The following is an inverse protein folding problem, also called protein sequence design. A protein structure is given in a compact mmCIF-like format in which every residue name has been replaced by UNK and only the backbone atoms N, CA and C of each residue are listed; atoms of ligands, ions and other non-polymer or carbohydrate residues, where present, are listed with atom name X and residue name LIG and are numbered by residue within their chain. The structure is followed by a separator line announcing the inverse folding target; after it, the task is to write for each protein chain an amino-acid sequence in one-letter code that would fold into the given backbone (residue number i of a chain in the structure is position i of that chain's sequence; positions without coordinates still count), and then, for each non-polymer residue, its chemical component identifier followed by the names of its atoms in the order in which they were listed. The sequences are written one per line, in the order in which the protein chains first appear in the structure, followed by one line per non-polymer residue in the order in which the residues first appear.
data_IF_106220040391
#
_entry.id   IF_106220040391
#
_cell.length_a   1.000
_cell.length_b   1.000
_cell.length_c   1.000
_cell.angle_alpha   90.00
_cell.angle_beta   90.00
_cell.angle_gamma   90.00
#
_symmetry.space_group_name_H-M   'P 1'
#
loop_
_entity.id
_entity.type
_entity.pdbx_description
1 polymer ?
#
# COMPACT_ATOMS: atom_id res chain seq x y z
N UNK A 1 -3.46 -24.62 3.97
CA UNK A 1 -3.03 -23.08 3.97
C UNK A 1 -3.04 -22.50 5.11
N UNK A 2 -4.69 -22.16 5.66
CA UNK A 2 -4.97 -22.41 6.80
C UNK A 2 -4.81 -22.54 7.90
N UNK A 3 -4.11 -23.61 8.12
CA UNK A 3 -3.37 -24.61 8.45
C UNK A 3 -1.90 -24.37 8.91
N UNK A 4 -1.61 -23.96 7.69
CA UNK A 4 -0.25 -23.53 7.50
C UNK A 4 0.39 -21.81 8.18
N UNK A 5 -1.17 -21.20 8.18
CA UNK A 5 -0.64 -19.75 8.79
C UNK A 5 -2.09 -19.73 10.46
N UNK A 6 -1.59 -20.99 11.71
CA UNK A 6 -2.34 -21.32 12.11
C UNK A 6 -1.85 -20.43 13.43
N UNK A 7 -0.14 -20.69 13.47
CA UNK A 7 0.28 -19.50 13.93
C UNK A 7 0.10 -17.81 14.36
N UNK A 8 -0.09 -17.47 12.99
CA UNK A 8 -0.49 -16.15 12.43
C UNK A 8 -1.94 -15.46 12.80
N UNK A 9 -1.46 -14.08 13.49
CA UNK A 9 -2.92 -13.34 13.90
C UNK A 9 -3.21 -12.15 13.05
N UNK A 10 -3.99 -12.52 12.13
CA UNK A 10 -4.88 -11.35 11.13
C UNK A 10 -5.69 -10.24 12.14
N UNK A 11 -5.08 -8.83 11.57
CA UNK A 11 -5.78 -7.78 12.00
C UNK A 11 -7.01 -7.48 10.58
N UNK A 12 -7.92 -7.00 10.49
CA UNK A 12 -8.94 -6.05 9.41
C UNK A 12 -8.49 -4.57 10.20
N UNK A 13 -7.99 -3.73 8.69
CA UNK A 13 -7.71 -2.13 9.30
C UNK A 13 -8.77 -1.39 8.74
N UNK A 14 -9.63 -0.99 8.72
CA UNK A 14 -10.07 0.00 7.88
C UNK A 14 -10.35 1.50 8.73
N UNK A 15 -9.62 1.89 7.15
CA UNK A 15 -9.34 3.74 7.07
C UNK A 15 -11.21 4.24 7.60
N UNK A 16 -11.64 4.80 8.77
CA UNK A 16 -12.62 5.85 8.79
C UNK A 16 -12.80 6.16 7.27
N UNK A 17 -14.02 6.14 6.97
CA UNK A 17 -14.81 6.63 5.35
C UNK A 17 -14.12 8.07 5.63
N UNK A 18 -13.26 8.64 4.46
CA UNK A 18 -13.16 10.08 4.35
C UNK A 18 -13.71 10.02 3.25
N UNK A 19 -14.33 11.47 3.83
CA UNK A 19 -15.32 11.94 2.98
C UNK A 19 -14.72 12.82 1.58
N UNK A 20 -14.30 12.15 0.41
CA UNK A 20 -13.50 12.41 -0.48
C UNK A 20 -14.46 13.43 -1.77
N UNK A 21 -14.06 14.72 -1.38
CA UNK A 21 -14.57 15.52 -2.32
C UNK A 21 -13.98 15.38 -3.87
N UNK A 22 -14.27 14.68 -4.51
CA UNK A 22 -13.80 14.40 -6.00
C UNK A 22 -13.59 15.53 -6.25
N UNK A 23 -11.85 15.85 -6.38
CA UNK A 23 -11.40 17.04 -7.23
C UNK A 23 -10.37 16.32 -7.65
N UNK A 24 -10.59 16.62 -9.39
CA UNK A 24 -9.72 16.13 -10.39
C UNK A 24 -8.21 16.46 -10.46
N UNK A 25 -8.19 17.77 -9.40
CA UNK A 25 -6.82 18.63 -9.55
C UNK A 25 -6.02 18.36 -7.98
N UNK A 26 -6.40 17.66 -6.93
CA UNK A 26 -5.68 17.98 -5.53
C UNK A 26 -5.49 16.82 -4.48
N UNK A 27 -4.31 16.61 -5.20
CA UNK A 27 -2.98 16.00 -3.42
C UNK A 27 -3.43 14.90 -2.89
N UNK A 28 -2.72 13.76 -2.22
CA UNK A 28 -3.07 12.96 -1.32
C UNK A 28 -2.48 13.75 -0.19
N UNK A 29 -3.28 14.82 0.37
CA UNK A 29 -3.06 14.93 1.53
C UNK A 29 -3.32 14.13 3.23
N UNK A 30 -2.20 13.29 2.77
CA UNK A 30 -2.22 12.62 4.01
C UNK A 30 -0.74 12.32 4.50
N UNK A 31 0.43 12.91 4.13
CA UNK A 31 1.78 12.89 3.76
C UNK A 31 2.20 13.72 4.92
N UNK A 32 1.79 15.47 4.93
CA UNK A 32 2.22 16.17 5.66
C UNK A 32 2.51 16.58 7.06
N UNK A 33 1.58 15.83 8.19
CA UNK A 33 1.43 15.73 8.98
C UNK A 33 0.64 14.84 10.18
N UNK A 34 1.28 13.43 9.61
CA UNK A 34 1.21 12.26 10.50
C UNK A 34 2.42 12.47 10.80
N UNK A 35 3.12 12.67 11.75
CA UNK A 35 4.33 12.17 12.85
C UNK A 35 3.70 10.59 13.18
N UNK A 36 4.48 9.41 13.05
CA UNK A 36 4.65 8.58 12.98
C UNK A 36 4.94 8.16 14.53
N UNK A 37 5.23 9.27 15.32
CA UNK A 37 5.64 9.30 16.69
C UNK A 37 4.25 9.95 17.33
N UNK A 38 3.02 9.72 17.24
CA UNK A 38 2.00 9.53 18.10
C UNK A 38 2.12 8.42 18.87
N UNK A 39 1.66 8.61 20.11
CA UNK A 39 1.39 7.17 21.07
C UNK A 39 0.84 6.21 20.58
N UNK A 40 0.27 5.96 19.91
CA UNK A 40 -0.72 4.77 19.12
C UNK A 40 -0.49 5.14 17.81
N UNK A 41 0.67 4.24 17.14
CA UNK A 41 0.62 3.73 15.49
C UNK A 41 -0.68 3.37 14.76
N UNK A 42 -1.07 3.77 13.71
CA UNK A 42 -2.22 3.30 13.47
C UNK A 42 -2.70 1.50 13.28
N UNK A 43 -1.23 1.18 13.18
CA UNK A 43 -0.43 -0.27 12.51
C UNK A 43 -0.02 -0.54 14.01
N UNK A 44 -0.33 -2.08 13.90
CA UNK A 44 0.68 -3.16 15.03
C UNK A 44 1.68 -2.67 14.84
N UNK A 45 2.96 -2.37 15.41
CA UNK A 45 4.13 -2.76 15.25
C UNK A 45 4.81 -3.46 15.01
N UNK A 46 4.09 -4.78 15.24
CA UNK A 46 4.36 -6.23 15.13
C UNK A 46 3.87 -6.60 13.63
N UNK A 47 3.06 -5.90 12.74
CA UNK A 47 2.85 -6.58 11.45
C UNK A 47 3.88 -6.05 10.74
N UNK A 48 4.22 -7.47 10.08
CA UNK A 48 5.14 -7.33 8.95
C UNK A 48 4.64 -7.58 7.53
N UNK A 49 3.75 -7.52 7.09
CA UNK A 49 2.52 -7.39 5.80
C UNK A 49 1.56 -6.75 5.88
N UNK A 50 1.30 -5.99 4.41
CA UNK A 50 -0.16 -5.22 4.75
C UNK A 50 -0.56 -6.10 2.98
N UNK A 51 -1.97 -6.71 3.03
CA UNK A 51 -2.69 -7.41 1.89
C UNK A 51 -3.62 -5.80 1.13
N UNK A 52 -3.66 -5.97 -0.51
CA UNK A 52 -4.72 -5.32 -0.73
C UNK A 52 -4.96 -6.30 -1.74
N UNK A 53 -6.71 -6.43 -2.00
CA UNK A 53 -7.51 -6.95 -2.68
C UNK A 53 -8.37 -6.30 -3.24
N UNK A 54 -7.97 -4.66 -3.41
CA UNK A 54 -9.12 -3.81 -3.92
C UNK A 54 -9.46 -3.92 -5.43
N UNK A 55 -10.18 -4.24 -5.50
CA UNK A 55 -10.99 -4.09 -7.21
C UNK A 55 -10.58 -2.88 -7.92
N UNK A 56 -10.49 -1.39 -7.12
CA UNK A 56 -10.47 0.03 -7.30
C UNK A 56 -9.61 0.49 -6.17
N UNK A 57 -8.68 1.41 -6.46
CA UNK A 57 -7.83 2.11 -5.86
C UNK A 57 -7.28 2.99 -6.74
N UNK A 58 -7.17 4.32 -6.49
CA UNK A 58 -6.63 5.33 -7.24
C UNK A 58 -5.09 5.43 -6.97
N UNK A 59 -4.47 5.26 -5.58
CA UNK A 59 -2.83 5.84 -5.35
C UNK A 59 -2.46 4.77 -4.66
N UNK A 60 -3.30 3.84 -4.28
CA UNK A 60 -2.90 2.89 -3.17
C UNK A 60 -2.55 2.94 -1.82
N UNK A 61 -3.01 4.65 -1.68
CA UNK A 61 -2.42 5.45 0.19
C UNK A 61 -2.60 4.54 1.39
N UNK A 62 -3.48 3.21 1.60
CA UNK A 62 -3.07 2.92 2.40
C UNK A 62 -2.33 1.88 2.55
N UNK A 63 -2.01 1.20 1.43
CA UNK A 63 -0.68 0.07 1.31
C UNK A 63 0.71 1.72 1.27
N UNK A 64 0.73 2.37 0.94
CA UNK A 64 1.73 3.64 1.18
C UNK A 64 2.20 4.05 2.60
N UNK A 65 0.71 3.75 3.46
CA UNK A 65 0.94 4.36 5.05
C UNK A 65 1.86 3.27 5.67
N UNK A 66 1.05 1.93 5.44
CA UNK A 66 1.62 0.71 5.86
C UNK A 66 3.10 0.35 5.64
N UNK A 67 3.31 0.57 4.26
CA UNK A 67 4.81 0.41 3.89
C UNK A 67 5.65 1.89 4.73
N UNK A 68 5.41 2.57 4.88
CA UNK A 68 5.39 3.67 5.56
C UNK A 68 5.87 3.53 7.70
N UNK A 69 5.27 2.23 7.50
CA UNK A 69 4.85 2.01 9.01
C UNK A 69 6.00 0.26 8.94
N UNK A 70 6.52 0.39 7.77
CA UNK A 70 7.44 -1.04 7.64
C UNK A 70 7.32 -2.17 7.39
N UNK A 71 5.81 -2.51 6.78
CA UNK A 71 4.89 -3.69 6.16
C UNK A 71 5.42 -3.85 5.02
N UNK A 72 5.54 -5.06 4.62
CA UNK A 72 5.73 -5.08 3.15
C UNK A 72 4.28 -5.39 2.57
N UNK A 73 4.46 -4.89 1.38
CA UNK A 73 3.23 -4.87 0.33
C UNK A 73 2.82 -6.03 -0.45
N UNK A 74 1.85 -6.65 -0.08
CA UNK A 74 0.87 -7.83 -0.67
C UNK A 74 0.00 -7.78 -2.07
N UNK A 75 0.12 -7.04 -2.85
CA UNK A 75 -0.62 -6.56 -3.88
C UNK A 75 -1.37 -7.17 -5.39
N UNK A 76 -2.49 -6.86 -5.75
CA UNK A 76 -2.34 -7.57 -7.19
C UNK A 76 -1.79 -5.96 -8.34
N UNK A 77 -1.41 -7.39 -9.41
CA UNK A 77 -0.48 -6.98 -10.37
C UNK A 77 -1.37 -5.44 -11.73
N UNK A 78 -2.33 -4.80 -10.82
CA UNK A 78 -3.02 -4.05 -11.44
C UNK A 78 -3.04 -2.61 -10.69
N UNK A 79 -3.87 -2.20 -10.99
CA UNK A 79 -4.08 -0.89 -10.23
C UNK A 79 -2.90 0.19 -10.52
N UNK A 80 -2.70 0.95 -9.47
CA UNK A 80 -1.42 2.37 -10.01
C UNK A 80 -0.13 1.55 -9.48
N UNK A 81 -0.64 0.32 -8.34
CA UNK A 81 0.59 -0.54 -7.98
C UNK A 81 2.10 -0.64 -8.88
N UNK A 82 1.79 -1.62 -9.79
CA UNK A 82 2.94 -1.59 -11.13
C UNK A 82 3.78 -0.30 -10.93
N UNK A 83 3.11 0.63 -10.85
CA UNK A 83 3.77 2.22 -10.94
C UNK A 83 5.27 2.49 -10.24
N UNK A 84 4.91 1.96 -9.17
CA UNK A 84 5.79 2.51 -7.62
C UNK A 84 6.17 1.01 -6.98
N UNK A 85 5.66 -0.27 -7.45
CA UNK A 85 6.27 -1.68 -6.49
C UNK A 85 7.11 -2.57 -7.28
N UNK A 86 7.88 -2.50 -6.58
CA UNK A 86 8.67 -4.39 -7.77
C UNK A 86 7.62 -5.89 -7.83
N UNK A 87 8.08 -6.53 -8.84
CA UNK A 87 7.37 -7.48 -9.56
C UNK A 87 7.24 -8.29 -8.06
N UNK A 88 7.95 -8.46 -7.19
CA UNK A 88 8.13 -9.66 -5.98
C UNK A 88 6.91 -9.09 -5.21
N UNK A 89 6.56 -8.07 -4.58
CA UNK A 89 5.18 -7.44 -4.04
C UNK A 89 3.86 -7.73 -4.71
N UNK A 90 3.92 -7.96 -5.91
CA UNK A 90 2.89 -7.89 -7.06
C UNK A 90 2.50 -9.61 -7.40
N UNK A 91 1.20 -10.15 -7.31
CA UNK A 91 0.61 -11.29 -7.31
C UNK A 91 -0.02 -11.11 -8.36
N UNK A 92 -0.13 -11.80 -9.55
CA UNK A 92 -0.99 -11.83 -10.87
C UNK A 92 -2.48 -11.89 -10.59
N UNK A 93 -3.12 -10.57 -11.58
CA UNK A 93 -4.60 -10.12 -11.44
C UNK A 93 -5.08 -10.98 -12.00
N UNK A 94 -6.38 -11.36 -11.63
CA UNK A 94 -7.52 -12.13 -12.35
C UNK A 94 -8.64 -11.57 -12.45
N UNK A 95 -9.68 -11.94 -12.91
CA UNK A 95 -11.23 -11.43 -12.64
C UNK A 95 -11.94 -12.15 -12.21
N UNK A 96 -11.23 -13.90 -12.04
CA UNK A 96 -11.62 -14.67 -11.39
C UNK A 96 -10.98 -14.74 -9.74
N UNK A 97 -12.09 -13.87 -8.91
CA UNK A 97 -11.33 -14.23 -7.38
C UNK A 97 -10.84 -15.40 -6.88
N UNK A 98 -11.24 -16.31 -6.68
CA UNK A 98 -10.61 -17.87 -6.44
C UNK A 98 -9.38 -18.01 -6.98
N UNK A 99 -9.31 -17.19 -8.32
CA UNK A 99 -7.83 -17.57 -9.19
C UNK A 99 -6.59 -16.82 -8.50
N UNK A 100 -7.12 -15.23 -8.39
CA UNK A 100 -6.36 -13.97 -7.89
C UNK A 100 -5.97 -14.48 -6.78
N UNK A 101 -6.55 -14.96 -5.88
CA UNK A 101 -6.70 -15.45 -4.26
C UNK A 101 -5.38 -16.34 -4.10
N UNK A 102 -5.67 -17.12 -4.98
CA UNK A 102 -4.65 -17.95 -5.22
C UNK A 102 -3.08 -17.76 -5.68
N UNK A 103 -3.04 -16.53 -6.89
CA UNK A 103 -1.83 -16.16 -6.96
C UNK A 103 -1.46 -15.33 -5.65
N UNK A 104 -2.27 -14.83 -5.30
CA UNK A 104 -1.77 -14.25 -3.55
C UNK A 104 -0.69 -14.82 -2.60
N UNK A 105 -1.91 -15.71 -2.43
CA UNK A 105 -1.19 -17.12 -1.55
C UNK A 105 0.07 -18.00 -2.03
N UNK A 106 -0.07 -17.98 -3.81
CA UNK A 106 1.31 -18.53 -3.78
C UNK A 106 2.53 -17.60 -3.54
N UNK A 107 2.59 -16.23 -3.85
CA UNK A 107 3.17 -15.38 -3.58
C UNK A 107 3.81 -15.57 -2.43
N UNK A 108 2.84 -15.28 -1.18
CA UNK A 108 2.65 -14.83 0.59
C UNK A 108 3.92 -16.42 0.72
N UNK A 109 3.28 -17.77 -0.02
CA UNK A 109 4.00 -18.74 0.34
C UNK A 109 5.60 -19.28 0.19
N UNK A 110 6.41 -17.87 -0.69
CA UNK A 110 7.24 -18.35 -1.23
C UNK A 110 8.15 -17.11 -0.26
N UNK A 111 7.58 -15.95 0.50
CA UNK A 111 7.53 -15.17 2.11
C UNK A 111 7.79 -16.03 3.09
N UNK A 112 7.22 -17.46 3.38
CA UNK A 112 7.35 -17.90 4.62
C UNK A 112 8.29 -18.21 5.54
N UNK A 113 9.63 -18.36 4.63
CA UNK A 113 10.77 -18.42 5.12
C UNK A 113 11.77 -17.13 5.18
N UNK A 114 11.48 -16.48 4.35
CA UNK A 114 12.09 -15.07 4.33
C UNK A 114 11.43 -14.24 3.53
N UNK A 115 11.16 -13.25 4.53
CA UNK A 115 10.53 -11.76 3.90
C UNK A 115 11.19 -10.99 2.65
N UNK A 116 10.60 -10.41 1.56
CA UNK A 116 11.06 -9.53 0.77
C UNK A 116 12.01 -8.56 1.33
N UNK A 117 13.15 -7.43 0.72
CA UNK A 117 12.60 -6.15 1.49
C UNK A 117 11.74 -5.56 1.63
N UNK A 118 11.71 -4.47 2.60
CA UNK A 118 11.02 -3.46 3.05
C UNK A 118 10.94 -2.37 1.75
N UNK A 119 10.03 -2.11 0.82
CA UNK A 119 10.06 -0.94 -0.13
C UNK A 119 9.88 0.48 0.41
N UNK A 120 10.43 1.43 -0.03
CA UNK A 120 9.71 2.87 0.76
C UNK A 120 9.64 3.34 -0.47
N UNK A 121 8.82 4.16 -0.72
CA UNK A 121 8.80 4.66 -1.94
C UNK A 121 9.13 6.28 -1.82
N UNK A 122 10.02 6.53 -1.52
CA UNK A 122 10.34 8.36 -1.12
C UNK A 122 10.02 9.17 -2.09
N UNK A 123 9.77 9.17 -3.27
CA UNK A 123 9.60 9.54 -4.13
C UNK A 123 8.15 10.27 -4.21
N UNK A 124 7.87 9.67 -3.73
CA UNK A 124 6.06 9.86 -3.45
C UNK A 124 5.78 10.66 -1.98
N UNK A 125 6.92 11.01 -1.30
CA UNK A 125 6.62 12.27 -0.66
C UNK A 125 5.85 13.15 -0.94
N UNK A 126 5.61 14.03 0.07
CA UNK A 126 5.63 15.07 -0.59
C UNK A 126 6.23 16.42 -0.65
N UNK A 127 7.54 16.11 0.12
CA UNK A 127 8.19 16.73 -0.05
C UNK A 127 8.97 16.85 -0.98
N UNK A 128 9.19 15.85 -2.03
CA UNK A 128 9.56 15.36 -2.94
C UNK A 128 8.82 15.66 -4.07
N UNK A 129 7.32 15.58 -4.05
CA UNK A 129 6.28 16.20 -5.03
C UNK A 129 6.20 17.32 -4.72
N UNK A 130 6.74 18.05 -3.91
CA UNK A 130 5.93 19.96 -3.94
C UNK A 130 6.67 20.58 -5.06
N UNK A 131 7.78 20.29 -5.07
CA UNK A 131 8.45 21.19 -6.33
C UNK A 131 7.73 21.20 -8.01
N UNK A 132 7.67 19.61 -8.15
CA UNK A 132 7.19 18.88 -9.23
C UNK A 132 5.59 19.86 -9.49
N UNK A 133 4.83 20.21 -8.16
CA UNK A 133 3.74 20.84 -8.32
C UNK A 133 3.79 22.12 -8.56
N UNK A 134 4.92 22.58 -8.08
CA UNK A 134 5.09 24.26 -7.94
C UNK A 134 5.54 24.31 -9.40
N UNK A 135 6.05 23.97 -10.20
CA UNK A 135 6.44 23.80 -11.29
C UNK A 135 5.58 23.63 -12.44
N UNK A 136 4.79 22.80 -12.33
CA UNK A 136 3.45 22.17 -12.98
C UNK A 136 2.34 23.77 -12.67
N UNK A 137 2.01 23.61 -11.39
CA UNK A 137 0.97 25.30 -11.77
C UNK A 137 1.61 26.49 -12.27
N UNK A 138 3.03 26.73 -12.14
CA UNK A 138 3.99 27.62 -12.54
C UNK A 138 3.93 28.22 -13.98
N UNK A 139 3.78 26.39 -14.98
CA UNK A 139 3.71 26.94 -16.39
C UNK A 139 1.98 26.91 -16.63
N UNK A 140 1.44 27.00 -15.76
CA UNK A 140 0.02 26.66 -16.22
C UNK A 140 -0.71 27.89 -16.20
N UNK A 141 -0.16 28.71 -16.46
CA UNK A 141 -0.78 30.09 -16.37
C UNK A 141 0.20 31.12 -17.16
#
# INVERSE_FOLDING_TARGET
MVDALSDHTFAVHTLPPRYFSWRFRGNPLTWSGIDFTVDEPPLDLNSQLVNSTSEHDFQGLSILEAMACGCRPLVPDRLTYPEYLESQHRYSSHEDHPIEAHAAVMLLSHWIDELPPKQVPDDLRWQQLESCYVDTFAKSF
#
